data_IF_950615798359
#
_entry.id   IF_950615798359
#
_cell.length_a   1.000
_cell.length_b   1.000
_cell.length_c   1.000
_cell.angle_alpha   90.00
_cell.angle_beta   90.00
_cell.angle_gamma   90.00
#
_symmetry.space_group_name_H-M   'P 1'
#
loop_
_entity.id
_entity.type
_entity.pdbx_description
1 polymer ?
#
# COMPACT_ATOMS: atom_id res chain seq x y z
N UNK A 1 -2.25 -57.46 -4.70
CA UNK A 1 -2.53 -56.70 -3.79
C UNK A 1 -3.78 -55.89 -3.80
N UNK A 2 -4.80 -56.53 -3.51
CA UNK A 2 -6.13 -55.46 -3.73
C UNK A 2 -6.26 -54.68 -2.26
N UNK A 3 -5.97 -53.35 -2.66
CA UNK A 3 -6.20 -52.47 -1.73
C UNK A 3 -7.51 -52.25 -1.25
N UNK A 4 -7.83 -51.89 -0.02
CA UNK A 4 -8.90 -52.10 0.53
C UNK A 4 -9.21 -50.39 0.49
N UNK A 5 -10.51 -49.82 -0.62
CA UNK A 5 -10.86 -48.34 -0.58
C UNK A 5 -10.87 -47.62 0.90
N UNK A 6 -11.91 -48.67 1.60
CA UNK A 6 -11.97 -47.56 2.97
C UNK A 6 -10.95 -47.56 4.23
N UNK A 7 -10.13 -48.52 3.61
CA UNK A 7 -8.99 -48.31 4.71
C UNK A 7 -8.09 -46.95 4.11
N UNK A 8 -8.05 -47.45 2.77
CA UNK A 8 -7.39 -45.93 2.24
C UNK A 8 -7.76 -44.65 2.09
N UNK A 9 -8.94 -44.53 1.91
CA UNK A 9 -9.56 -43.22 2.49
C UNK A 9 -9.60 -43.06 4.16
N UNK A 10 -9.69 -43.57 5.22
CA UNK A 10 -9.20 -43.22 6.32
C UNK A 10 -8.24 -42.74 6.28
N UNK A 11 -7.30 -43.77 5.81
CA UNK A 11 -5.30 -43.42 6.13
C UNK A 11 -5.27 -41.76 5.28
N UNK A 12 -6.18 -41.89 4.24
CA UNK A 12 -6.12 -40.28 3.68
C UNK A 12 -6.58 -39.13 4.57
N UNK A 13 -7.94 -39.08 5.30
CA UNK A 13 -8.86 -38.31 5.84
C UNK A 13 -7.83 -38.14 7.20
N UNK A 14 -7.35 -38.92 7.95
CA UNK A 14 -5.92 -39.18 8.93
C UNK A 14 -5.07 -38.03 8.76
N UNK A 15 -4.20 -38.45 7.27
CA UNK A 15 -3.38 -37.91 6.74
C UNK A 15 -3.69 -35.95 6.82
N UNK A 16 -4.81 -35.98 6.21
CA UNK A 16 -5.30 -34.57 5.42
C UNK A 16 -5.59 -33.81 6.99
N UNK A 17 -6.29 -34.43 8.17
CA UNK A 17 -6.51 -33.95 9.15
C UNK A 17 -5.07 -33.49 10.29
N UNK A 18 -3.88 -33.90 10.07
CA UNK A 18 -3.19 -33.89 10.71
C UNK A 18 -1.88 -32.59 10.11
N UNK A 19 -2.36 -32.75 8.63
CA UNK A 19 -1.48 -31.87 7.52
C UNK A 19 -2.30 -30.45 8.46
N UNK A 20 -3.78 -30.37 8.29
CA UNK A 20 -4.08 -28.97 8.85
C UNK A 20 -4.10 -28.27 9.97
N UNK A 21 -3.75 -29.46 11.11
CA UNK A 21 -3.28 -29.49 12.01
C UNK A 21 -1.96 -28.57 12.45
N UNK A 22 -1.25 -29.42 11.35
CA UNK A 22 -0.02 -28.75 11.28
C UNK A 22 0.25 -27.13 10.80
N UNK A 23 -0.64 -27.25 10.07
CA UNK A 23 -0.35 -25.61 9.25
C UNK A 23 -1.43 -24.65 9.82
N UNK A 24 -2.06 -24.74 10.67
CA UNK A 24 -2.77 -24.40 11.73
C UNK A 24 -2.01 -23.73 12.88
N UNK A 25 -1.19 -24.52 13.33
CA UNK A 25 -0.03 -24.69 14.56
C UNK A 25 1.13 -23.75 13.98
N UNK A 26 1.22 -24.04 12.81
CA UNK A 26 2.69 -22.76 12.53
C UNK A 26 1.76 -21.50 11.93
N UNK A 27 0.87 -21.24 11.83
CA UNK A 27 0.24 -19.69 11.46
C UNK A 27 0.46 -19.98 9.76
N UNK A 28 0.24 -21.05 9.16
CA UNK A 28 0.17 -20.67 8.09
C UNK A 28 -0.96 -20.66 7.20
N UNK A 29 -1.96 -21.24 8.00
CA UNK A 29 -3.41 -20.75 7.51
C UNK A 29 -3.87 -19.26 8.23
N UNK A 30 -3.09 -18.60 8.86
CA UNK A 30 -3.44 -16.98 9.32
C UNK A 30 -3.06 -16.43 8.24
N UNK A 31 -1.47 -16.72 7.69
CA UNK A 31 -1.15 -15.72 6.35
C UNK A 31 -1.74 -15.71 5.48
N UNK A 32 -2.18 -17.05 5.22
CA UNK A 32 -3.06 -17.55 3.82
C UNK A 32 -4.38 -16.73 4.05
N UNK A 33 -4.80 -16.54 4.82
CA UNK A 33 -6.46 -16.36 4.81
C UNK A 33 -6.00 -14.12 5.10
N UNK A 34 -5.08 -13.89 6.00
CA UNK A 34 -5.11 -12.49 6.68
C UNK A 34 -4.01 -11.98 5.42
N UNK A 35 -3.09 -12.45 5.15
CA UNK A 35 -1.80 -12.01 4.87
C UNK A 35 -0.79 -11.06 5.52
N UNK A 36 -0.01 -9.88 5.16
CA UNK A 36 0.38 -9.32 6.41
C UNK A 36 -0.20 -8.88 7.43
N UNK A 37 -1.57 -8.27 7.09
CA UNK A 37 -1.88 -8.26 8.41
C UNK A 37 -1.75 -9.12 9.36
N UNK A 38 -1.96 -10.53 9.29
CA UNK A 38 -1.65 -11.52 10.33
C UNK A 38 -0.10 -11.45 11.59
N UNK A 39 0.78 -10.93 10.54
CA UNK A 39 1.97 -10.51 10.81
C UNK A 39 1.91 -8.19 11.93
N UNK A 40 1.19 -7.87 10.81
CA UNK A 40 1.36 -6.85 11.56
C UNK A 40 0.50 -6.31 13.03
N UNK A 41 -0.88 -7.38 12.74
CA UNK A 41 -1.65 -7.16 13.89
C UNK A 41 -1.32 -8.29 15.24
N UNK A 42 -0.25 -8.82 15.24
CA UNK A 42 0.47 -9.71 15.73
C UNK A 42 1.43 -8.97 16.68
N UNK A 43 1.15 -7.67 17.74
CA UNK A 43 2.19 -7.28 18.08
C UNK A 43 3.04 -7.42 19.04
N UNK A 44 2.58 -8.66 19.93
CA UNK A 44 3.35 -10.00 21.06
C UNK A 44 4.09 -10.53 20.33
N UNK A 45 3.99 -11.17 19.42
CA UNK A 45 5.29 -11.89 18.18
C UNK A 45 6.28 -10.83 17.47
N UNK A 46 5.58 -9.86 16.84
CA UNK A 46 6.58 -9.14 15.69
C UNK A 46 6.58 -7.83 16.47
N UNK A 47 7.81 -6.91 15.94
CA UNK A 47 7.75 -5.56 16.48
C UNK A 47 8.20 -4.44 14.87
N UNK A 48 7.74 -3.40 14.88
CA UNK A 48 8.26 -2.70 13.90
C UNK A 48 8.97 -1.48 13.79
N UNK A 49 9.98 -1.68 14.99
CA UNK A 49 11.27 -0.41 15.38
C UNK A 49 11.77 -0.47 14.45
N UNK A 50 12.62 -1.49 13.20
CA UNK A 50 13.54 -1.43 12.27
C UNK A 50 12.87 -0.36 10.89
N UNK A 51 11.21 -0.11 10.67
CA UNK A 51 10.97 0.75 10.00
C UNK A 51 11.68 2.18 10.07
N UNK A 52 11.57 2.56 9.01
CA UNK A 52 12.32 4.11 8.62
C UNK A 52 12.06 4.63 7.59
N UNK A 53 12.13 6.57 7.02
CA UNK A 53 12.12 7.14 5.92
C UNK A 53 13.10 6.49 4.59
N UNK A 54 12.68 6.43 3.80
CA UNK A 54 13.58 5.98 2.97
C UNK A 54 14.09 7.39 2.10
N UNK A 55 15.42 7.55 1.48
CA UNK A 55 15.93 8.88 1.65
C UNK A 55 16.15 8.50 -0.34
N UNK A 56 15.47 10.03 -1.00
CA UNK A 56 15.20 10.21 -2.14
C UNK A 56 13.75 10.81 -2.85
N UNK A 57 13.33 10.89 -4.18
CA UNK A 57 12.79 11.70 -4.85
C UNK A 57 12.06 10.52 -5.92
N UNK A 58 11.11 10.06 -5.94
CA UNK A 58 10.37 9.48 -6.81
C UNK A 58 9.30 9.97 -7.76
N UNK A 59 9.49 9.86 -8.92
CA UNK A 59 8.84 10.92 -9.61
C UNK A 59 8.14 10.05 -11.10
N UNK A 60 6.85 10.68 -10.69
CA UNK A 60 5.68 9.57 -12.11
C UNK A 60 5.31 10.80 -13.11
N UNK A 61 5.23 10.30 -14.07
CA UNK A 61 4.63 11.73 -15.14
C UNK A 61 2.66 11.17 -15.41
N UNK A 62 2.02 12.10 -15.04
CA UNK A 62 0.20 11.94 -15.16
C UNK A 62 0.24 12.56 -16.36
N UNK A 63 -0.50 12.03 -17.46
CA UNK A 63 -1.37 12.53 -18.55
C UNK A 63 -2.32 12.95 -17.87
N UNK A 64 -2.88 13.99 -18.24
CA UNK A 64 -4.29 14.96 -17.78
C UNK A 64 -5.63 14.82 -18.61
N UNK A 65 -4.51 14.53 -19.86
CA UNK A 65 -5.77 14.23 -20.91
C UNK A 65 -6.46 12.97 -20.75
N UNK A 66 -5.79 11.95 -20.83
CA UNK A 66 -6.73 10.75 -20.23
C UNK A 66 -6.08 10.30 -19.00
N UNK A 67 -6.68 10.70 -18.18
CA UNK A 67 -6.92 9.68 -16.76
C UNK A 67 -6.55 8.43 -16.45
N UNK A 68 -7.38 7.75 -16.95
CA UNK A 68 -7.29 6.04 -17.25
C UNK A 68 -5.87 5.71 -17.65
N UNK A 69 -5.18 6.53 -18.63
CA UNK A 69 -3.85 5.70 -19.13
C UNK A 69 -3.11 5.57 -18.22
N UNK A 70 -2.84 6.38 -17.41
CA UNK A 70 -1.89 6.45 -15.85
C UNK A 70 -2.04 5.40 -15.03
N UNK A 71 -3.42 4.52 -14.86
CA UNK A 71 -3.16 2.85 -13.47
C UNK A 71 -2.27 2.36 -14.24
N UNK A 72 -1.99 2.01 -13.12
CA UNK A 72 -0.60 0.96 -13.04
C UNK A 72 0.22 1.22 -13.34
N UNK A 73 0.59 2.95 -13.52
CA UNK A 73 2.20 3.28 -13.67
C UNK A 73 2.64 3.07 -12.06
N UNK A 74 3.99 3.04 -12.76
CA UNK A 74 4.76 2.57 -11.25
C UNK A 74 5.85 3.56 -10.84
N UNK A 75 5.38 3.92 -9.86
CA UNK A 75 6.16 5.07 -9.15
C UNK A 75 7.51 4.21 -8.42
N UNK A 76 7.82 3.63 -7.90
CA UNK A 76 8.53 2.94 -7.14
C UNK A 76 8.93 1.21 -7.09
N UNK A 77 9.62 0.87 -7.00
CA UNK A 77 9.98 -0.93 -7.48
C UNK A 77 11.37 -0.91 -7.09
N UNK A 78 11.54 -1.83 -5.90
CA UNK A 78 12.48 -2.41 -4.87
C UNK A 78 12.65 -3.55 -4.36
N UNK A 79 12.48 -4.66 -5.63
CA UNK A 79 12.58 -6.32 -4.87
C UNK A 79 10.81 -6.63 -5.43
N UNK A 80 10.28 -7.13 -4.12
CA UNK A 80 8.84 -7.42 -3.95
C UNK A 80 8.02 -6.14 -3.70
N UNK A 81 8.76 -5.30 -3.54
CA UNK A 81 8.19 -4.01 -3.02
C UNK A 81 7.76 -2.57 -4.17
N UNK A 82 6.70 -2.83 -4.43
CA UNK A 82 5.73 -1.88 -5.60
C UNK A 82 4.87 -0.43 -5.00
N UNK A 83 5.07 0.53 -5.33
CA UNK A 83 4.06 1.63 -5.39
C UNK A 83 3.87 1.91 -7.12
N UNK A 84 2.40 2.01 -7.45
CA UNK A 84 2.14 2.15 -8.36
C UNK A 84 0.36 2.85 -8.39
N UNK A 85 0.07 3.97 -9.26
CA UNK A 85 -0.91 4.16 -10.04
C UNK A 85 -2.29 3.26 -9.48
N UNK A 86 -2.92 3.20 -8.81
CA UNK A 86 -4.14 2.42 -8.60
C UNK A 86 -5.43 3.12 -8.87
N UNK A 87 -5.36 4.54 -8.92
CA UNK A 87 -6.76 5.63 -9.39
C UNK A 87 -6.32 6.17 -9.62
N UNK A 88 -7.18 7.16 -10.30
CA UNK A 88 -6.92 9.22 -10.59
C UNK A 88 -8.32 9.66 -11.17
N UNK A 89 -8.91 10.91 -10.72
CA UNK A 89 -10.00 10.95 -10.98
C UNK A 89 -9.89 12.36 -11.36
N UNK A 90 -10.69 13.14 -11.52
CA UNK A 90 -11.02 14.80 -11.48
C UNK A 90 -12.15 15.27 -11.14
N UNK A 91 -13.16 14.59 -10.15
CA UNK A 91 -14.86 14.80 -9.63
C UNK A 91 -14.71 15.76 -8.53
N UNK A 92 -13.72 16.33 -8.23
CA UNK A 92 -14.14 17.70 -7.03
C UNK A 92 -14.36 18.58 -7.36
N UNK A 93 -14.17 20.12 -7.06
CA UNK A 93 -14.37 21.13 -7.31
C UNK A 93 -13.34 22.44 -7.09
N UNK A 94 -13.43 23.54 -7.78
CA UNK A 94 -12.55 24.72 -7.16
C UNK A 94 -12.23 24.61 -5.98
N UNK A 95 -13.46 24.81 -4.89
CA UNK A 95 -13.22 24.53 -3.31
C UNK A 95 -12.65 23.38 -2.55
N UNK A 96 -12.70 22.23 -3.05
CA UNK A 96 -12.80 20.82 -2.73
C UNK A 96 -11.31 20.21 -3.32
N UNK A 97 -10.41 20.93 -4.19
CA UNK A 97 -9.31 20.34 -4.94
C UNK A 97 -9.85 19.17 -6.07
N UNK A 98 -9.70 19.61 -7.42
CA UNK A 98 -10.26 18.66 -8.53
C UNK A 98 -9.52 17.64 -8.79
N UNK A 99 -8.54 17.42 -9.35
CA UNK A 99 -7.83 16.23 -9.61
C UNK A 99 -7.28 15.53 -8.33
N UNK A 100 -7.43 14.37 -8.29
CA UNK A 100 -6.51 13.30 -7.12
C UNK A 100 -6.29 12.24 -7.49
N UNK A 101 -5.27 11.39 -7.02
CA UNK A 101 -4.68 9.88 -7.30
C UNK A 101 -4.50 9.48 -6.19
N UNK A 102 -4.51 8.00 -6.33
CA UNK A 102 -4.29 6.94 -5.47
C UNK A 102 -3.33 5.93 -6.16
N UNK A 103 -2.39 5.80 -4.74
CA UNK A 103 -1.12 4.63 -4.87
C UNK A 103 -1.51 3.79 -4.19
N UNK A 104 -1.22 2.49 -4.35
CA UNK A 104 -1.49 1.30 -3.86
C UNK A 104 0.17 0.85 -3.87
N UNK A 105 0.34 0.42 -2.36
CA UNK A 105 1.72 0.22 -2.01
C UNK A 105 1.74 -1.54 -1.58
N UNK A 106 2.16 -2.43 -2.41
CA UNK A 106 2.69 -3.58 -1.88
C UNK A 106 3.88 -4.02 -1.42
N UNK A 107 3.81 -4.94 -0.76
CA UNK A 107 4.99 -5.20 0.02
C UNK A 107 5.14 -7.05 -0.56
N UNK A 108 6.07 -7.82 0.97
CA UNK A 108 5.98 -9.15 0.92
C UNK A 108 5.76 -9.51 2.49
N UNK A 109 5.53 -10.13 2.69
CA UNK A 109 4.98 -11.05 4.27
C UNK A 109 5.74 -12.48 4.40
N UNK A 110 6.10 -13.16 5.42
CA UNK A 110 6.33 -14.55 5.73
C UNK A 110 5.92 -14.86 7.25
N UNK A 111 6.21 -15.85 7.53
CA UNK A 111 6.19 -16.32 9.12
C UNK A 111 6.86 -15.83 9.73
N UNK A 112 7.91 -14.98 9.43
CA UNK A 112 8.86 -13.92 10.33
C UNK A 112 9.62 -12.75 10.29
N UNK A 113 8.55 -12.53 9.26
CA UNK A 113 8.95 -10.51 8.71
C UNK A 113 7.82 -10.79 7.90
N UNK A 114 7.89 -9.26 7.80
CA UNK A 114 7.02 -8.79 6.72
C UNK A 114 7.62 -7.09 6.01
N UNK A 115 7.57 -6.67 5.17
CA UNK A 115 8.27 -5.62 4.94
C UNK A 115 7.18 -4.97 3.81
N UNK A 116 6.96 -3.35 3.73
CA UNK A 116 6.45 -2.59 3.04
C UNK A 116 6.81 -1.11 3.07
N UNK A 117 7.02 -0.52 1.42
CA UNK A 117 7.52 0.56 1.38
C UNK A 117 5.98 1.43 0.64
N UNK A 118 5.40 2.46 1.82
CA UNK A 118 4.29 3.19 1.40
C UNK A 118 4.72 4.57 1.28
N UNK A 119 3.82 5.25 1.38
CA UNK A 119 3.59 6.27 1.86
C UNK A 119 3.13 7.12 3.20
N UNK A 120 2.79 5.46 3.46
CA UNK A 120 1.97 6.03 4.75
C UNK A 120 3.02 4.75 5.37
N UNK A 121 3.17 5.38 7.32
CA UNK A 121 3.68 4.72 8.53
C UNK A 121 3.29 3.79 8.96
N UNK A 122 2.95 2.61 9.36
CA UNK A 122 2.65 1.87 10.44
C UNK A 122 3.00 2.00 11.60
N UNK A 123 2.19 2.04 12.85
CA UNK A 123 3.04 1.96 14.24
C UNK A 123 2.39 1.36 15.40
N UNK A 124 2.85 0.08 16.00
CA UNK A 124 2.22 -0.47 16.82
C UNK A 124 2.08 0.48 18.29
N UNK A 125 1.00 1.03 18.64
CA UNK A 125 0.91 1.85 19.88
C UNK A 125 0.66 1.16 21.12
N UNK A 126 0.23 0.01 21.00
CA UNK A 126 0.56 -1.04 22.63
C UNK A 126 0.65 -2.22 22.02
N UNK A 127 0.13 -3.22 23.18
CA UNK A 127 -0.19 -4.54 22.72
C UNK A 127 -1.21 -5.00 21.97
N UNK A 128 -2.19 -4.34 22.09
CA UNK A 128 -3.34 -4.75 21.15
C UNK A 128 -3.85 -3.63 19.90
N UNK A 129 -2.93 -2.80 20.11
CA UNK A 129 -3.39 -1.04 19.22
C UNK A 129 -2.41 -1.20 18.06
N UNK A 130 -2.96 -1.06 16.96
CA UNK A 130 -2.01 -0.24 15.76
C UNK A 130 -2.61 0.76 15.20
N UNK A 131 -1.80 1.89 14.39
CA UNK A 131 -1.94 2.97 14.20
C UNK A 131 -1.34 3.63 12.87
N UNK A 132 -1.60 3.86 11.55
CA UNK A 132 -1.08 4.74 10.63
C UNK A 132 -1.15 6.06 10.14
N UNK A 133 -0.20 6.90 9.68
CA UNK A 133 -0.27 7.51 9.64
C UNK A 133 0.40 8.45 8.35
N UNK A 134 0.54 9.55 7.71
CA UNK A 134 1.03 9.91 6.16
C UNK A 134 2.26 10.16 6.43
N UNK A 135 3.43 9.73 6.09
CA UNK A 135 4.69 10.36 5.78
C UNK A 135 4.92 10.90 4.77
N UNK A 136 4.59 10.16 3.63
CA UNK A 136 4.88 10.54 2.29
C UNK A 136 4.48 12.35 2.28
N UNK A 137 5.16 13.05 1.30
CA UNK A 137 5.17 14.47 0.73
C UNK A 137 4.65 14.22 -1.02
N UNK A 138 3.94 14.93 -1.34
CA UNK A 138 4.14 15.34 -2.82
C UNK A 138 4.08 16.23 -3.57
N UNK A 139 4.53 16.53 -4.54
CA UNK A 139 4.74 18.11 -5.58
C UNK A 139 4.04 17.24 -6.56
N UNK A 140 3.63 18.85 -7.32
CA UNK A 140 3.22 18.22 -9.02
C UNK A 140 3.79 19.58 -9.38
N UNK A 141 5.00 19.13 -10.38
CA UNK A 141 4.91 20.30 -11.69
C UNK A 141 4.18 20.63 -12.63
N UNK A 142 3.39 21.46 -13.07
CA UNK A 142 2.49 21.56 -14.66
C UNK A 142 2.84 23.13 -14.75
N UNK A 143 3.12 23.08 -16.04
CA UNK A 143 3.43 24.52 -16.85
C UNK A 143 4.35 25.18 -16.03
N UNK A 144 5.76 24.57 -15.37
CA UNK A 144 6.63 25.65 -15.29
C UNK A 144 6.42 25.54 -13.72
N UNK A 145 5.41 25.29 -12.81
CA UNK A 145 5.42 26.30 -11.45
C UNK A 145 5.21 24.55 -10.60
N UNK A 146 5.89 24.40 -9.56
CA UNK A 146 5.81 23.47 -8.88
C UNK A 146 4.84 23.88 -7.83
N UNK A 147 4.03 22.63 -7.25
CA UNK A 147 2.59 22.70 -6.21
C UNK A 147 2.68 21.89 -5.29
N UNK A 148 2.44 22.27 -3.72
CA UNK A 148 2.49 21.63 -2.25
C UNK A 148 1.27 20.56 -3.01
N UNK A 149 1.09 19.38 -2.93
CA UNK A 149 -0.32 18.23 -3.01
C UNK A 149 -0.55 18.21 -1.31
N UNK A 150 -1.84 18.30 -1.56
CA UNK A 150 -2.64 18.23 -0.23
C UNK A 150 -2.80 16.55 -0.19
N UNK A 151 -2.62 16.22 1.47
CA UNK A 151 -3.16 14.85 1.35
C UNK A 151 -5.02 14.59 1.35
N UNK A 152 -4.84 13.51 0.48
CA UNK A 152 -6.78 13.40 0.26
C UNK A 152 -7.20 11.51 1.41
N UNK A 153 -5.98 11.17 1.94
CA UNK A 153 -6.36 9.72 2.22
C UNK A 153 -5.04 8.94 2.31
N UNK A 154 -4.97 7.82 3.30
CA UNK A 154 -4.43 7.03 3.98
C UNK A 154 -5.19 5.74 4.59
N UNK A 155 -4.98 5.01 4.43
CA UNK A 155 -5.72 3.43 4.74
C UNK A 155 -4.71 2.75 5.84
N UNK A 156 -4.99 2.03 6.62
CA UNK A 156 -4.57 0.68 7.22
C UNK A 156 -4.21 -0.74 6.04
N UNK A 157 -3.70 -1.79 5.91
CA UNK A 157 -3.81 -2.80 5.56
C UNK A 157 -4.59 -3.34 4.99
N UNK A 158 -4.84 -3.64 3.73
CA UNK A 158 -5.67 -3.91 2.18
C UNK A 158 -5.12 -5.40 1.42
N UNK A 159 -6.26 -6.17 0.77
CA UNK A 159 -5.80 -6.75 -0.13
C UNK A 159 -5.16 -8.09 0.12
N UNK A 160 -4.34 -8.08 1.57
CA UNK A 160 -3.25 -9.25 2.26
C UNK A 160 -1.85 -8.13 1.81
N UNK A 161 -1.32 -7.44 1.32
CA UNK A 161 -0.03 -7.62 0.90
C UNK A 161 0.50 -5.79 1.02
N UNK A 162 -0.19 -4.65 1.42
CA UNK A 162 -0.02 -3.46 1.47
C UNK A 162 -1.30 -2.57 2.22
N UNK A 163 -1.30 -1.38 1.78
CA UNK A 163 -2.02 -0.12 2.01
C UNK A 163 -2.05 0.45 0.74
N UNK A 164 -2.88 1.65 0.89
CA UNK A 164 -3.18 2.48 -0.13
C UNK A 164 -2.89 4.50 0.44
N UNK A 165 -2.53 5.00 -0.18
CA UNK A 165 -2.28 6.48 0.34
C UNK A 165 -2.71 7.47 -1.33
N UNK A 166 -2.82 8.73 -1.12
CA UNK A 166 -3.47 9.35 -1.78
C UNK A 166 -3.33 10.88 -1.41
N UNK A 167 -2.96 11.67 -2.75
CA UNK A 167 -3.09 13.19 -2.70
C UNK A 167 -4.22 13.79 -3.77
N UNK A 168 -4.29 15.17 -3.51
CA UNK A 168 -5.02 16.05 -4.76
C UNK A 168 -3.27 16.29 -5.24
N UNK A 169 -3.42 16.53 -6.61
CA UNK A 169 -2.43 16.70 -7.32
C UNK A 169 -2.29 18.41 -7.54
N UNK A 170 -3.07 19.15 -7.24
CA UNK A 170 -2.98 20.25 -7.18
C UNK A 170 -3.67 21.10 -5.90
N UNK A 171 -2.94 22.05 -4.70
CA UNK A 171 -3.92 22.48 -3.69
C UNK A 171 -5.00 23.59 -4.30
N UNK A 172 -5.87 23.53 -3.30
CA UNK A 172 -7.07 24.33 -3.42
C UNK A 172 -6.81 25.97 -3.71
N UNK A 173 -6.06 26.20 -3.08
CA UNK A 173 -5.60 27.22 -3.35
C UNK A 173 -4.90 28.29 -5.03
N UNK A 174 -4.50 26.95 -5.55
CA UNK A 174 -4.41 26.94 -7.31
C UNK A 174 -5.19 27.47 -7.74
N UNK A 175 -6.16 26.26 -7.97
CA UNK A 175 -7.59 26.47 -8.07
C UNK A 175 -8.54 27.79 -7.70
N UNK A 176 -8.43 28.40 -6.77
CA UNK A 176 -9.17 29.71 -6.10
C UNK A 176 -8.13 31.03 -7.15
N UNK A 177 -6.86 30.30 -7.33
CA UNK A 177 -6.21 32.08 -7.95
C UNK A 177 -6.14 31.39 -9.10
N UNK A 178 -7.00 30.57 -9.99
CA UNK A 178 -7.22 30.54 -11.61
C UNK A 178 -6.19 29.91 -12.19
N UNK A 179 -5.12 29.45 -11.45
CA UNK A 179 -3.46 28.91 -12.07
C UNK A 179 -3.63 27.37 -12.48
N UNK A 180 -4.79 27.05 -11.88
CA UNK A 180 -5.41 25.26 -12.72
C UNK A 180 -6.76 25.37 -12.74
N UNK A 181 -7.43 24.87 -13.70
CA UNK A 181 -8.75 24.77 -13.40
C UNK A 181 -9.57 23.25 -13.73
N UNK A 182 -10.29 22.79 -13.79
CA UNK A 182 -11.08 21.55 -13.58
C UNK A 182 -11.34 20.95 -14.89
N UNK A 183 -10.49 21.23 -15.83
CA UNK A 183 -10.15 20.75 -17.65
C UNK A 183 -9.11 20.88 -17.91
N UNK A 184 -7.74 20.85 -17.19
CA UNK A 184 -6.06 20.55 -17.30
C UNK A 184 -5.98 19.57 -18.21
N UNK A 185 -4.78 20.23 -19.52
CA UNK A 185 -4.47 18.92 -20.16
C UNK A 185 -3.07 18.82 -20.46
N UNK A 186 -2.41 17.69 -21.13
CA UNK A 186 -0.92 17.42 -21.04
C UNK A 186 -0.55 16.70 -20.09
N UNK A 187 1.00 17.01 -19.35
CA UNK A 187 1.60 16.33 -18.30
C UNK A 187 1.64 16.97 -17.64
N UNK A 188 1.73 16.64 -16.24
CA UNK A 188 1.61 16.72 -14.76
C UNK A 188 3.90 16.05 -14.27
N UNK A 189 4.21 16.25 -14.11
CA UNK A 189 4.98 15.75 -13.59
C UNK A 189 4.89 15.57 -11.59
N UNK A 190 4.61 14.43 -10.78
CA UNK A 190 4.37 14.30 -9.77
C UNK A 190 5.84 13.68 -8.75
N UNK A 191 5.91 14.30 -7.83
CA UNK A 191 7.44 13.82 -7.35
C UNK A 191 6.84 13.67 -6.02
N UNK A 192 7.11 12.35 -5.47
CA UNK A 192 6.89 11.59 -4.08
C UNK A 192 8.22 11.43 -3.25
N UNK A 193 8.34 12.12 -1.90
CA UNK A 193 9.59 11.98 -1.09
C UNK A 193 8.58 11.96 0.27
N UNK A 194 9.97 11.22 1.02
CA UNK A 194 9.31 10.29 2.37
C UNK A 194 8.56 9.63 2.51
N UNK A 195 9.07 8.59 1.72
CA UNK A 195 8.70 7.11 2.10
C UNK A 195 8.69 6.62 2.61
N UNK A 196 7.93 5.77 3.42
CA UNK A 196 8.29 5.02 4.87
C UNK A 196 8.64 3.15 4.45
N UNK A 197 10.16 2.81 5.06
CA UNK A 197 9.91 1.29 5.12
C UNK A 197 9.37 1.18 5.89
N UNK A 198 8.31 0.44 6.06
CA UNK A 198 7.58 -0.25 7.50
C UNK A 198 8.08 -2.06 6.97
N UNK A 199 8.75 -2.09 8.30
CA UNK A 199 9.48 -3.14 8.41
C UNK A 199 9.03 -4.22 10.07
N UNK A 200 8.40 -5.02 9.81
CA UNK A 200 8.13 -6.19 10.84
C UNK A 200 8.62 -7.59 11.28
N UNK A 201 9.94 -7.35 12.04
CA UNK A 201 10.25 -8.82 12.43
C UNK A 201 10.04 -9.49 13.64
N UNK A 202 9.79 -10.40 13.34
CA UNK A 202 9.64 -11.65 15.08
C UNK A 202 10.49 -11.28 16.17
N UNK A 203 10.15 -10.54 17.38
CA UNK A 203 10.93 -10.60 18.84
C UNK A 203 11.94 -11.90 18.83
#
# INVERSE_FOLDING_TARGET
MRINLKNLTIVLAILISISMLVLWSTGHIGLWTQGMAYIVNNTEEFTDKNGHVIQGEYSIAIDLQDLKSNVGNVLYMDGNNKIYVSWIDNTGGINTGGYRIGFRACGEYSLTNATLISGTRHTTVDKDSFTYDMSAKMTADYKGKVYDSGVYGTSGLNYKDGDDFSFYIFPGEAYAAGEVTLNEKGTVKLTITNLYKNIWTKK
#
